data_IF_089245576633
#
_entry.id   IF_089245576633
#
_cell.length_a   1.000
_cell.length_b   1.000
_cell.length_c   1.000
_cell.angle_alpha   90.00
_cell.angle_beta   90.00
_cell.angle_gamma   90.00
#
_symmetry.space_group_name_H-M   'P 1'
#
loop_
_entity.id
_entity.type
_entity.pdbx_description
1 polymer ?
#
# COMPACT_ATOMS: atom_id res chain seq x y z
N UNK A 1 -17.32 2.34 -14.74
CA UNK A 1 -16.32 3.68 -14.68
C UNK A 1 -14.97 3.22 -14.08
N UNK A 2 -14.16 2.77 -13.93
CA UNK A 2 -12.97 2.17 -13.09
C UNK A 2 -12.45 3.77 -13.14
N UNK A 3 -12.14 4.21 -11.57
CA UNK A 3 -11.73 5.44 -11.27
C UNK A 3 -10.12 4.86 -10.04
N UNK A 4 -8.94 5.42 -10.76
CA UNK A 4 -7.59 5.18 -9.75
C UNK A 4 -7.48 6.54 -9.32
N UNK A 5 -7.75 6.25 -8.01
CA UNK A 5 -6.85 7.80 -7.78
C UNK A 5 -5.26 7.40 -7.09
N UNK A 6 -5.06 8.71 -7.93
CA UNK A 6 -3.47 8.67 -7.19
C UNK A 6 -3.12 9.62 -6.71
N UNK A 7 -2.08 9.54 -5.69
CA UNK A 7 -1.70 10.18 -4.55
C UNK A 7 -1.42 11.66 -5.48
N UNK A 8 -2.14 12.67 -5.73
CA UNK A 8 -1.27 14.20 -6.06
C UNK A 8 -1.18 14.68 -4.36
N UNK A 9 -0.58 15.48 -4.12
CA UNK A 9 0.65 15.72 -3.38
C UNK A 9 0.29 16.08 -2.02
N UNK A 10 -1.03 16.05 -1.59
CA UNK A 10 -1.18 16.27 -0.40
C UNK A 10 -2.31 15.39 -0.12
N UNK A 11 -3.10 14.18 -1.13
CA UNK A 11 -4.81 13.32 -1.05
C UNK A 11 -4.17 11.85 -0.20
N UNK A 12 -3.05 11.76 -0.81
CA UNK A 12 -2.46 10.03 -0.51
C UNK A 12 -1.08 9.65 -0.15
N UNK A 13 -0.53 11.00 0.28
CA UNK A 13 0.71 10.82 0.87
C UNK A 13 0.89 10.72 2.42
N UNK A 14 1.40 10.05 3.03
CA UNK A 14 1.88 9.78 4.31
C UNK A 14 3.20 10.45 5.02
N UNK A 15 2.79 11.10 5.94
CA UNK A 15 3.43 12.29 6.29
C UNK A 15 4.24 11.44 7.91
N UNK A 16 3.20 10.72 8.71
CA UNK A 16 4.09 10.24 10.09
C UNK A 16 3.61 8.63 10.37
N UNK A 17 4.59 7.88 11.08
CA UNK A 17 3.98 6.15 11.15
C UNK A 17 2.66 6.25 11.70
N UNK A 18 2.20 7.55 12.27
CA UNK A 18 0.97 7.05 13.34
C UNK A 18 -0.15 6.89 11.72
N UNK A 19 0.22 7.94 10.88
CA UNK A 19 -1.25 7.85 9.75
C UNK A 19 -0.86 6.55 8.82
N UNK A 20 0.34 6.12 8.41
CA UNK A 20 1.04 4.83 7.80
C UNK A 20 0.10 3.37 8.50
N UNK A 21 0.51 3.67 10.20
CA UNK A 21 -0.47 2.28 10.68
C UNK A 21 -1.61 2.56 10.66
N UNK A 22 -2.63 3.58 11.01
CA UNK A 22 -3.92 3.70 10.60
C UNK A 22 -4.60 3.53 9.47
N UNK A 23 -3.74 3.71 7.98
CA UNK A 23 -4.04 2.86 7.12
C UNK A 23 -3.62 1.56 6.65
N UNK A 24 -2.72 0.80 7.11
CA UNK A 24 -2.47 -0.46 7.29
C UNK A 24 -3.85 -1.21 8.01
N UNK A 25 -4.30 -0.69 9.49
CA UNK A 25 -5.22 -1.27 9.92
C UNK A 25 -6.49 -1.20 9.20
N UNK A 26 -6.59 -0.28 8.54
CA UNK A 26 -8.20 -0.13 7.38
C UNK A 26 -7.62 -0.97 6.45
N UNK A 27 -6.63 -1.57 5.45
CA UNK A 27 -6.49 -2.19 4.38
C UNK A 27 -6.49 -3.66 5.24
N UNK A 28 -5.76 -3.86 6.29
CA UNK A 28 -6.03 -4.40 7.24
C UNK A 28 -7.27 -5.51 7.67
N UNK A 29 -8.15 -4.88 7.11
CA UNK A 29 -10.06 -5.11 8.23
C UNK A 29 -10.34 -6.11 8.08
N UNK A 30 -9.91 -7.73 8.86
CA UNK A 30 -10.40 -8.77 8.18
C UNK A 30 -12.40 -8.92 7.69
N UNK A 31 -13.03 -8.27 7.93
CA UNK A 31 -14.43 -8.11 7.78
C UNK A 31 -14.73 -7.68 6.25
N UNK A 32 -13.63 -6.57 5.81
CA UNK A 32 -13.19 -6.30 4.21
C UNK A 32 -12.65 -7.22 2.94
N UNK A 33 -11.69 -8.07 3.90
CA UNK A 33 -10.80 -9.03 3.06
C UNK A 33 -10.82 -10.11 3.32
N UNK A 34 -11.83 -10.51 3.56
CA UNK A 34 -12.34 -12.48 4.11
C UNK A 34 -11.07 -12.38 5.15
N UNK A 35 -10.67 -12.21 5.86
CA UNK A 35 -10.05 -12.57 7.05
C UNK A 35 -8.80 -12.93 6.63
N UNK A 36 -8.23 -11.72 5.67
CA UNK A 36 -7.57 -11.08 4.72
C UNK A 36 -6.97 -11.65 3.98
N UNK A 37 -7.98 -12.81 3.46
CA UNK A 37 -7.37 -13.57 2.14
C UNK A 37 -7.27 -12.51 0.86
N UNK A 38 -7.91 -11.81 1.06
CA UNK A 38 -7.79 -10.22 -0.24
C UNK A 38 -6.24 -9.35 0.03
N UNK A 39 -5.25 -9.94 1.20
CA UNK A 39 -4.78 -9.41 1.79
C UNK A 39 -2.97 -9.59 0.75
N UNK A 40 -2.45 -8.81 -0.02
CA UNK A 40 -0.94 -9.43 0.03
C UNK A 40 0.25 -8.50 0.18
N UNK A 41 0.90 -8.83 0.38
CA UNK A 41 2.03 -8.07 0.65
C UNK A 41 3.47 -8.24 -0.64
N UNK A 42 4.00 -7.24 -0.85
CA UNK A 42 5.59 -7.35 -1.48
C UNK A 42 6.55 -7.05 -0.73
N UNK A 43 7.28 -7.71 -0.34
CA UNK A 43 8.65 -7.52 0.30
C UNK A 43 8.33 -6.78 1.83
N UNK A 44 7.57 -7.98 2.20
CA UNK A 44 6.88 -8.11 3.77
C UNK A 44 6.89 -9.53 3.70
N UNK A 45 7.57 -9.87 5.02
CA UNK A 45 7.52 -11.22 5.78
C UNK A 45 6.36 -11.42 6.00
N UNK A 46 5.60 -10.76 7.20
CA UNK A 46 4.37 -10.96 7.69
C UNK A 46 3.45 -9.91 7.57
N UNK A 47 2.42 -9.88 7.05
CA UNK A 47 1.19 -8.89 6.58
C UNK A 47 1.00 -7.95 8.33
N UNK A 48 0.94 -8.98 9.63
CA UNK A 48 0.70 -8.83 10.72
C UNK A 48 2.10 -7.85 10.97
N UNK A 49 3.02 -7.90 10.59
CA UNK A 49 4.25 -6.70 10.94
C UNK A 49 4.29 -5.51 9.81
N UNK A 50 3.70 -5.31 9.05
CA UNK A 50 3.59 -4.70 7.65
C UNK A 50 4.29 -3.41 7.94
N UNK A 51 3.73 -2.57 9.11
CA UNK A 51 3.85 -1.00 9.42
C UNK A 51 5.53 -1.44 9.63
N UNK A 52 6.03 -2.06 11.26
CA UNK A 52 7.25 -2.48 11.39
C UNK A 52 8.25 -2.48 10.52
N UNK A 53 7.46 -3.72 9.56
CA UNK A 53 8.58 -3.82 8.46
C UNK A 53 9.41 -2.53 7.92
N UNK A 54 8.34 -2.34 7.30
CA UNK A 54 8.36 -0.58 6.55
C UNK A 54 9.35 0.51 7.13
N UNK A 55 8.75 0.70 8.42
CA UNK A 55 9.40 1.37 8.76
C UNK A 55 11.14 1.36 9.39
N UNK A 56 11.11 -0.33 9.77
CA UNK A 56 12.77 -0.72 9.61
C UNK A 56 13.52 -0.25 8.24
N UNK A 57 12.66 -1.21 7.46
CA UNK A 57 13.58 -0.48 5.86
C UNK A 57 13.88 0.78 5.58
N UNK A 58 12.61 1.96 6.40
CA UNK A 58 13.30 3.22 6.22
C UNK A 58 13.98 3.58 6.96
N UNK A 59 14.22 2.96 8.14
CA UNK A 59 15.25 3.45 9.48
C UNK A 59 16.90 2.88 9.01
N UNK A 60 16.21 1.98 8.35
CA UNK A 60 18.15 1.46 7.63
C UNK A 60 18.02 2.65 5.92
N UNK A 61 17.53 2.66 5.73
CA UNK A 61 17.67 3.45 4.34
C UNK A 61 18.26 4.95 4.93
N UNK A 62 17.77 5.42 5.63
CA UNK A 62 18.08 6.73 6.29
C UNK A 62 19.60 6.49 6.81
N UNK A 63 19.69 5.54 7.09
CA UNK A 63 21.21 5.24 8.56
C UNK A 63 22.19 5.06 7.18
N UNK A 64 22.03 4.50 6.44
CA UNK A 64 22.82 3.99 5.12
C UNK A 64 23.18 5.25 4.31
N UNK A 65 22.02 6.74 4.14
CA UNK A 65 22.40 7.86 3.83
C UNK A 65 22.86 8.93 4.25
N UNK A 66 22.98 8.83 5.63
CA UNK A 66 23.52 9.87 6.65
C UNK A 66 22.71 11.38 6.46
N UNK A 67 21.28 11.30 5.40
CA UNK A 67 20.71 12.47 5.57
C UNK A 67 19.03 12.45 6.16
N UNK A 68 18.65 12.54 7.46
CA UNK A 68 17.32 12.57 7.23
C UNK A 68 16.74 14.10 6.41
N UNK A 69 15.54 13.47 5.80
CA UNK A 69 15.32 14.16 4.55
C UNK A 69 13.43 15.38 5.76
N UNK A 70 13.86 16.85 5.27
CA UNK A 70 12.40 17.50 5.76
C UNK A 70 11.63 17.15 4.95
N UNK A 71 10.29 16.57 5.41
CA UNK A 71 9.42 16.61 4.50
C UNK A 71 9.08 15.55 4.31
N UNK A 72 9.39 14.27 5.37
CA UNK A 72 9.38 12.81 4.82
C UNK A 72 7.94 12.34 5.03
N UNK A 73 8.36 11.46 3.72
CA UNK A 73 6.91 10.92 3.27
C UNK A 73 7.07 8.77 3.49
N UNK A 74 6.15 8.78 4.53
CA UNK A 74 6.51 7.89 4.87
C UNK A 74 5.28 6.37 3.81
N UNK A 75 4.98 6.76 2.79
CA UNK A 75 4.21 5.58 2.40
C UNK A 75 3.11 6.69 1.13
N UNK A 76 2.48 5.74 0.33
CA UNK A 76 2.19 6.31 -0.72
C UNK A 76 0.34 5.18 -0.98
N UNK A 77 -0.80 6.32 -0.34
CA UNK A 77 -1.68 5.33 -0.39
C UNK A 77 -2.62 5.53 -1.68
N UNK A 78 -3.01 4.49 -2.40
CA UNK A 78 -3.52 4.84 -3.83
C UNK A 78 -4.96 3.57 -3.45
N UNK A 79 -6.17 4.39 -3.80
CA UNK A 79 -7.43 4.04 -4.15
C UNK A 79 -8.03 3.79 -5.45
N UNK A 80 -8.29 2.04 -5.69
CA UNK A 80 -8.44 2.03 -7.11
C UNK A 80 -10.73 1.80 -6.35
N UNK A 81 -11.39 2.37 -7.20
CA UNK A 81 -12.70 2.16 -7.20
C UNK A 81 -13.26 1.68 -8.60
N UNK A 82 -14.65 0.36 -8.02
CA UNK A 82 -14.96 -0.16 -9.17
C UNK A 82 -16.69 0.28 -9.13
N UNK A 83 -16.70 0.17 -10.33
CA UNK A 83 -18.66 0.26 -10.50
C UNK A 83 -18.74 -0.76 -10.12
N UNK A 84 -20.93 -0.52 -8.98
CA UNK A 84 -21.72 -1.63 -9.08
C UNK A 84 -21.50 -2.35 -10.82
N UNK A 85 -22.07 -1.83 -11.40
CA UNK A 85 -21.98 -1.80 -12.74
C UNK A 85 -21.44 -3.18 -13.32
N UNK A 86 -20.14 -3.00 -13.08
CA UNK A 86 -18.68 -3.92 -13.46
C UNK A 86 -18.96 -5.79 -13.26
N UNK A 87 -19.91 -4.99 -12.17
CA UNK A 87 -20.16 -6.98 -11.63
C UNK A 87 -18.95 -7.55 -11.94
N UNK A 88 -17.46 -6.88 -10.99
CA UNK A 88 -16.66 -8.13 -10.48
C UNK A 88 -17.18 -8.46 -8.95
N UNK A 89 -16.53 -9.40 -9.38
CA UNK A 89 -15.68 -10.64 -7.80
C UNK A 89 -15.22 -9.76 -7.15
N UNK A 90 -15.31 -9.96 -5.42
CA UNK A 90 -14.01 -10.06 -4.58
C UNK A 90 -12.72 -10.62 -5.65
N UNK A 91 -12.28 -11.25 -6.02
CA UNK A 91 -11.40 -12.34 -6.42
C UNK A 91 -10.96 -11.33 -7.48
N UNK A 92 -11.58 -11.28 -8.16
CA UNK A 92 -11.11 -10.32 -9.85
C UNK A 92 -11.06 -8.89 -9.63
N UNK A 93 -11.22 -8.01 -8.38
CA UNK A 93 -10.94 -6.81 -7.76
C UNK A 93 -9.65 -6.94 -7.24
N UNK A 94 -9.63 -7.95 -6.54
CA UNK A 94 -7.80 -8.24 -6.26
C UNK A 94 -6.88 -8.91 -6.66
N UNK A 95 -7.24 -9.16 -7.50
CA UNK A 95 -6.47 -9.80 -8.97
C UNK A 95 -6.02 -8.43 -9.65
N UNK A 96 -7.11 -7.68 -10.19
CA UNK A 96 -6.56 -6.18 -11.04
C UNK A 96 -6.01 -5.45 -9.87
N UNK A 97 -5.87 -5.30 -8.50
CA UNK A 97 -5.32 -4.93 -7.69
C UNK A 97 -3.73 -4.98 -7.47
N UNK A 98 -3.37 -6.39 -7.48
CA UNK A 98 -2.13 -6.92 -7.66
C UNK A 98 -0.99 -6.55 -9.15
N UNK A 99 -2.08 -6.64 -10.45
CA UNK A 99 -1.64 -6.31 -11.58
C UNK A 99 -1.25 -4.65 -11.66
N UNK A 100 -2.26 -4.05 -11.41
CA UNK A 100 -2.31 -3.10 -11.24
C UNK A 100 -0.58 -2.14 -10.49
N UNK A 101 -0.71 -2.44 -9.21
CA UNK A 101 0.64 -2.35 -8.40
C UNK A 101 1.72 -3.09 -8.99
N UNK A 102 1.80 -4.27 -9.61
CA UNK A 102 3.12 -5.10 -10.81
C UNK A 102 3.75 -4.12 -11.50
N UNK A 103 2.24 -3.53 -12.59
CA UNK A 103 2.73 -2.47 -13.45
C UNK A 103 3.12 -1.47 -12.76
N UNK A 104 2.60 -0.88 -12.49
CA UNK A 104 3.12 0.86 -11.55
C UNK A 104 4.57 0.36 -11.08
N UNK A 105 4.92 -0.23 -10.45
CA UNK A 105 6.46 -0.73 -9.79
C UNK A 105 7.05 -1.18 -10.79
N UNK A 106 7.11 -1.20 -11.56
CA UNK A 106 7.79 -2.31 -12.83
C UNK A 106 8.89 -3.22 -12.52
N UNK A 107 10.35 -3.10 -13.29
CA UNK A 107 10.92 -4.34 -12.44
C UNK A 107 11.75 -3.59 -11.73
N UNK A 108 11.59 -2.27 -11.04
CA UNK A 108 11.81 -2.13 -9.56
C UNK A 108 11.67 -2.97 -8.36
N UNK A 109 10.79 -3.40 -8.10
CA UNK A 109 10.04 -4.45 -7.65
C UNK A 109 10.79 -5.72 -7.75
N UNK A 110 12.10 -6.80 -7.29
CA UNK A 110 12.38 -7.39 -7.74
C UNK A 110 11.46 -8.53 -6.53
N UNK A 111 11.87 -9.44 -7.64
CA UNK A 111 10.73 -10.56 -7.03
C UNK A 111 11.99 -11.86 -7.03
#
# INVERSE_FOLDING_TARGET
MTVIYMPKQSNGTVHSSKDLNQLIDYVMNPEKTNDFEYVSGQNILDIHSTCDEMLATRTMAIALKNKPRKNEIYGYHFVQSFSPDDHLTPEQVHEIGLKTMKEYLGNSAEF
#
